data_IF_493083882272
#
_entry.id   IF_493083882272
#
_cell.length_a   1.000
_cell.length_b   1.000
_cell.length_c   1.000
_cell.angle_alpha   90.00
_cell.angle_beta   90.00
_cell.angle_gamma   90.00
#
_symmetry.space_group_name_H-M   'P 1'
#
loop_
_entity.id
_entity.type
_entity.pdbx_description
1 polymer ?
#
# COMPACT_ATOMS: atom_id res chain seq x y z
N UNK A 1 -25.68 63.15 18.41
CA UNK A 1 -26.33 62.83 18.50
C UNK A 1 -27.07 61.55 18.32
N UNK A 2 -25.98 60.25 19.01
CA UNK A 2 -26.17 59.39 19.97
C UNK A 2 -27.21 58.06 19.12
N UNK A 3 -26.64 57.28 18.38
CA UNK A 3 -26.44 55.79 18.88
C UNK A 3 -27.54 55.00 19.10
N UNK A 4 -27.24 53.72 19.28
CA UNK A 4 -27.82 52.82 18.61
C UNK A 4 -29.10 51.90 19.30
N UNK A 5 -29.40 50.61 17.97
CA UNK A 5 -29.53 49.76 19.48
C UNK A 5 -28.76 48.03 18.66
N UNK A 6 -28.52 47.57 19.51
CA UNK A 6 -27.53 46.19 19.84
C UNK A 6 -28.53 45.01 20.38
N UNK A 7 -28.08 44.30 19.86
CA UNK A 7 -28.02 42.56 20.00
C UNK A 7 -28.14 42.37 22.20
N UNK A 8 -28.91 41.36 22.68
CA UNK A 8 -28.95 40.47 23.55
C UNK A 8 -29.63 39.22 23.74
N UNK A 9 -29.23 38.21 24.53
CA UNK A 9 -29.46 36.94 24.02
C UNK A 9 -30.05 35.89 25.68
N UNK A 10 -30.13 34.48 25.08
CA UNK A 10 -29.92 33.62 26.07
C UNK A 10 -30.57 33.26 27.24
N UNK A 11 -30.38 32.25 28.31
CA UNK A 11 -30.95 30.99 28.12
C UNK A 11 -31.63 30.65 29.53
N UNK A 12 -33.09 29.79 29.63
CA UNK A 12 -33.55 29.26 30.74
C UNK A 12 -34.17 27.81 30.78
N UNK A 13 -33.68 26.79 31.06
CA UNK A 13 -34.21 25.50 31.62
C UNK A 13 -35.16 26.05 32.81
N UNK A 14 -36.21 24.48 32.97
CA UNK A 14 -36.34 24.07 33.99
C UNK A 14 -37.04 22.59 34.18
N UNK A 15 -36.99 21.79 35.15
CA UNK A 15 -37.05 20.23 35.50
C UNK A 15 -37.94 19.87 35.64
N UNK A 16 -38.11 18.20 35.43
CA UNK A 16 -38.91 17.75 36.46
C UNK A 16 -39.90 16.76 35.67
N UNK A 17 -40.05 15.26 35.71
CA UNK A 17 -40.81 14.24 35.78
C UNK A 17 -41.91 14.53 35.96
N UNK A 18 -43.60 13.67 36.11
CA UNK A 18 -43.51 11.84 36.50
C UNK A 18 -44.32 11.62 35.45
N UNK A 19 -43.96 9.91 35.34
CA UNK A 19 -44.77 8.68 34.66
C UNK A 19 -45.75 9.13 34.06
N UNK A 20 -46.42 8.42 32.70
CA UNK A 20 -47.69 7.77 32.15
C UNK A 20 -46.99 6.45 30.93
N UNK A 21 -47.36 5.69 30.89
CA UNK A 21 -46.95 4.56 29.63
C UNK A 21 -48.09 4.90 28.58
N UNK A 22 -47.76 5.87 27.71
CA UNK A 22 -48.42 5.70 26.53
C UNK A 22 -48.19 5.35 25.55
N UNK A 23 -47.78 4.05 24.37
CA UNK A 23 -47.63 3.64 22.83
C UNK A 23 -47.36 5.00 21.77
N UNK A 24 -46.33 5.29 21.82
CA UNK A 24 -46.28 6.43 21.06
C UNK A 24 -45.71 5.13 19.64
N UNK A 25 -45.91 5.43 18.46
CA UNK A 25 -45.46 4.77 17.24
C UNK A 25 -44.51 5.28 16.49
N UNK A 26 -43.81 4.21 16.36
CA UNK A 26 -42.11 4.21 15.93
C UNK A 26 -42.18 4.40 14.98
N UNK A 27 -41.20 6.02 14.35
CA UNK A 27 -41.29 6.09 12.75
C UNK A 27 -39.74 5.60 12.55
N UNK A 28 -39.96 5.35 11.15
CA UNK A 28 -38.75 4.50 10.91
C UNK A 28 -36.78 5.33 10.75
N UNK A 29 -36.52 5.25 11.86
CA UNK A 29 -35.09 5.58 11.28
C UNK A 29 -33.88 5.69 10.09
N UNK A 30 -34.06 6.76 9.89
CA UNK A 30 -33.23 5.96 8.55
C UNK A 30 -31.86 5.89 8.58
N UNK A 31 -31.36 4.61 9.10
CA UNK A 31 -30.28 3.97 8.90
C UNK A 31 -28.82 4.35 7.92
N UNK A 32 -28.47 5.80 8.17
CA UNK A 32 -27.67 6.08 6.95
C UNK A 32 -26.30 5.04 7.68
N UNK A 33 -26.43 3.98 6.16
CA UNK A 33 -25.11 3.13 6.04
C UNK A 33 -23.69 4.13 5.75
N UNK A 34 -23.13 4.20 6.78
CA UNK A 34 -21.91 5.18 6.61
C UNK A 34 -21.16 3.77 6.05
N UNK A 35 -20.93 3.86 4.72
CA UNK A 35 -20.10 2.43 3.56
C UNK A 35 -18.57 3.48 4.48
N UNK A 36 -17.81 2.23 5.25
CA UNK A 36 -16.80 2.89 5.11
C UNK A 36 -16.08 1.95 4.01
N UNK A 37 -15.10 3.03 3.15
CA UNK A 37 -14.21 2.98 1.59
C UNK A 37 -12.96 1.90 2.78
N UNK A 38 -12.79 0.72 2.00
CA UNK A 38 -11.33 0.03 2.46
C UNK A 38 -10.38 0.94 2.45
N UNK A 39 -9.43 1.09 3.41
CA UNK A 39 -8.46 2.03 2.94
C UNK A 39 -7.26 0.92 2.64
N UNK A 40 -7.01 0.51 1.07
CA UNK A 40 -6.58 -0.31 0.61
C UNK A 40 -5.25 0.03 -0.39
N UNK A 41 -5.76 1.54 -0.65
CA UNK A 41 -4.46 2.41 -1.16
C UNK A 41 -3.57 2.87 -0.89
N UNK A 42 -3.37 2.88 0.64
CA UNK A 42 -2.15 3.48 1.68
C UNK A 42 -1.15 2.87 1.76
N UNK A 43 -1.51 1.21 1.08
CA UNK A 43 -1.09 -0.04 1.55
C UNK A 43 0.23 -0.54 0.39
N UNK A 44 -0.05 0.28 -0.61
CA UNK A 44 0.46 0.43 -1.82
C UNK A 44 1.61 0.46 -2.38
N UNK A 45 1.72 2.22 -1.95
CA UNK A 45 2.72 3.24 -2.71
C UNK A 45 4.28 2.78 -2.02
N UNK A 46 5.06 1.69 -2.71
CA UNK A 46 6.32 1.29 -2.93
C UNK A 46 6.87 2.64 -3.52
N UNK A 47 6.92 3.80 -4.09
CA UNK A 47 7.35 5.11 -4.56
C UNK A 47 7.32 6.06 -3.22
N UNK A 48 6.51 5.81 -2.82
CA UNK A 48 6.34 6.97 -1.12
C UNK A 48 7.34 6.41 -0.49
N UNK A 49 7.30 4.74 -0.01
CA UNK A 49 8.15 4.37 0.94
C UNK A 49 9.50 4.21 0.57
N UNK A 50 9.76 4.06 -0.49
CA UNK A 50 11.45 4.31 -1.55
C UNK A 50 11.61 5.96 -1.12
N UNK A 51 10.83 7.08 -1.58
CA UNK A 51 11.19 8.06 -1.37
C UNK A 51 11.91 8.25 0.38
N UNK A 52 11.01 7.91 1.13
CA UNK A 52 11.48 7.81 2.77
C UNK A 52 12.43 7.27 2.71
N UNK A 53 12.64 6.12 2.27
CA UNK A 53 13.89 5.18 2.31
C UNK A 53 15.32 6.01 2.51
N UNK A 54 15.05 6.76 0.76
CA UNK A 54 16.08 7.52 0.27
C UNK A 54 17.17 8.41 1.31
N UNK A 55 15.79 9.39 1.85
CA UNK A 55 16.44 9.86 3.27
C UNK A 55 16.80 9.30 4.25
N UNK A 56 16.38 8.24 4.52
CA UNK A 56 17.30 7.36 5.77
C UNK A 56 18.81 6.84 5.25
N UNK A 57 18.96 6.23 4.08
CA UNK A 57 20.10 6.12 3.25
C UNK A 57 20.82 6.97 3.34
N UNK A 58 20.59 8.23 3.40
CA UNK A 58 21.05 9.61 3.13
C UNK A 58 22.00 9.68 4.56
N UNK A 59 21.36 9.79 5.39
CA UNK A 59 21.48 9.90 7.34
C UNK A 59 22.30 8.61 7.14
N UNK A 60 21.99 7.68 7.16
CA UNK A 60 22.76 5.99 7.02
C UNK A 60 24.38 6.42 6.89
N UNK A 61 24.37 6.60 5.67
CA UNK A 61 25.97 6.82 4.97
C UNK A 61 26.56 7.57 5.58
N UNK A 62 26.36 8.59 6.14
CA UNK A 62 26.37 9.71 6.98
C UNK A 62 27.20 9.48 8.15
N UNK A 63 26.29 8.18 8.88
CA UNK A 63 26.46 7.54 10.10
C UNK A 63 27.75 6.54 10.01
N UNK A 64 27.27 5.49 8.97
CA UNK A 64 29.02 4.76 8.32
C UNK A 64 29.94 5.54 8.51
N UNK A 65 30.06 7.05 7.69
CA UNK A 65 30.97 7.58 7.34
C UNK A 65 31.45 7.96 8.68
N UNK A 66 30.89 8.45 9.55
CA UNK A 66 31.43 9.00 11.01
C UNK A 66 32.23 7.85 11.83
N UNK A 67 31.09 6.60 11.81
CA UNK A 67 31.40 5.55 12.77
C UNK A 67 33.22 5.08 12.08
N UNK A 68 33.34 4.66 10.68
CA UNK A 68 34.27 4.39 10.07
C UNK A 68 35.72 5.07 10.47
N UNK A 69 35.05 6.67 10.40
CA UNK A 69 36.13 7.18 10.83
C UNK A 69 36.66 7.39 12.29
N UNK A 70 36.08 7.44 13.11
CA UNK A 70 35.74 7.25 14.22
C UNK A 70 36.99 5.67 15.26
N UNK A 71 36.30 4.53 14.41
CA UNK A 71 36.56 3.30 14.61
C UNK A 71 38.95 3.18 13.86
N UNK A 72 38.40 4.06 12.37
CA UNK A 72 40.07 4.13 11.99
C UNK A 72 40.90 4.98 13.33
N UNK A 73 40.68 6.34 13.58
CA UNK A 73 41.26 7.09 14.28
C UNK A 73 41.93 6.54 16.25
N UNK A 74 40.98 5.52 16.20
CA UNK A 74 40.90 4.29 17.30
C UNK A 74 41.90 3.70 17.54
N UNK A 75 41.81 2.91 15.95
CA UNK A 75 42.73 2.06 15.70
C UNK A 75 43.91 2.59 15.63
N UNK A 76 44.24 3.88 15.12
CA UNK A 76 45.43 5.07 14.27
C UNK A 76 46.24 4.81 16.32
N UNK A 77 45.20 5.30 17.30
CA UNK A 77 45.57 5.77 18.73
C UNK A 77 46.22 4.63 19.83
N UNK A 78 45.32 3.49 19.32
CA UNK A 78 45.86 1.98 19.69
C UNK A 78 47.77 1.57 19.39
N UNK A 79 47.23 2.25 18.42
CA UNK A 79 49.15 1.41 17.26
C UNK A 79 50.04 2.56 18.08
N UNK A 80 49.74 3.64 18.01
CA UNK A 80 50.42 4.53 18.99
C UNK A 80 50.91 4.63 20.41
N UNK A 81 49.99 3.58 21.01
CA UNK A 81 49.99 3.02 22.29
C UNK A 81 49.82 4.17 23.50
N UNK A 82 48.29 4.44 22.98
CA UNK A 82 47.50 5.38 23.60
C UNK A 82 46.36 5.01 23.99
N UNK A 83 46.46 4.33 25.37
CA UNK A 83 45.05 3.73 25.95
C UNK A 83 44.03 4.53 26.07
N UNK A 84 43.03 4.37 24.88
CA UNK A 84 41.56 5.00 25.15
C UNK A 84 40.47 4.52 26.15
N UNK A 85 39.90 5.15 27.17
CA UNK A 85 39.27 4.53 28.25
C UNK A 85 37.99 3.55 27.91
N UNK A 86 37.78 4.09 26.48
CA UNK A 86 36.36 3.29 25.67
C UNK A 86 36.73 2.85 24.15
N UNK A 87 36.66 1.16 24.16
CA UNK A 87 36.64 0.63 22.59
C UNK A 87 35.47 0.64 21.96
N UNK A 88 35.33 1.39 20.21
CA UNK A 88 34.29 1.71 20.03
C UNK A 88 33.75 0.18 19.80
N UNK A 89 33.84 -0.88 20.03
CA UNK A 89 33.52 -2.47 19.78
C UNK A 89 32.01 -2.18 19.20
N UNK A 90 31.83 -2.53 18.05
CA UNK A 90 30.21 -3.36 18.26
C UNK A 90 29.25 -1.97 17.18
N UNK A 91 30.21 -0.34 17.53
CA UNK A 91 29.03 0.40 16.41
C UNK A 91 29.44 0.02 15.34
N UNK A 92 30.30 0.43 14.81
CA UNK A 92 30.45 0.10 13.28
C UNK A 92 29.56 -0.92 12.56
N UNK A 93 29.68 -1.89 12.78
CA UNK A 93 29.23 -3.09 12.48
C UNK A 93 27.53 -3.10 12.64
N UNK A 94 27.15 -2.47 13.42
CA UNK A 94 25.58 -2.10 13.55
C UNK A 94 25.09 -1.05 12.49
N UNK A 95 25.65 0.07 12.71
CA UNK A 95 25.79 0.92 11.44
C UNK A 95 25.61 0.55 10.32
N UNK A 96 26.42 -0.77 10.17
CA UNK A 96 27.19 -1.03 8.42
C UNK A 96 25.92 -2.19 8.08
N UNK A 97 25.41 -2.53 9.28
CA UNK A 97 24.07 -3.14 9.25
C UNK A 97 22.87 -2.56 8.80
N UNK A 98 22.53 -1.69 9.35
CA UNK A 98 21.45 -0.83 9.20
C UNK A 98 21.44 -0.26 7.88
N UNK A 99 22.59 0.12 7.54
CA UNK A 99 22.59 0.75 6.17
C UNK A 99 22.69 -0.44 5.06
N UNK A 100 22.95 -1.49 5.18
CA UNK A 100 22.22 -2.57 4.27
C UNK A 100 21.10 -3.19 4.57
N UNK A 101 20.58 -3.67 5.61
CA UNK A 101 19.15 -3.27 5.52
C UNK A 101 18.38 -2.31 4.47
N UNK A 102 18.52 -0.99 4.90
CA UNK A 102 18.06 0.00 4.31
C UNK A 102 18.30 -0.07 2.57
N UNK A 103 19.28 -0.34 2.00
CA UNK A 103 19.12 -0.94 0.11
C UNK A 103 18.44 -2.26 0.23
N UNK A 104 18.49 -3.22 0.50
CA UNK A 104 17.34 -4.37 0.60
C UNK A 104 15.64 -3.63 0.41
N UNK A 105 15.73 -2.79 1.70
CA UNK A 105 14.27 -2.20 1.56
C UNK A 105 13.85 -1.70 0.47
N UNK A 106 15.03 -0.31 0.00
CA UNK A 106 14.70 0.16 -0.86
C UNK A 106 14.74 -0.61 -2.17
N UNK A 107 15.49 -1.64 -2.46
CA UNK A 107 15.77 -2.74 -3.57
C UNK A 107 14.46 -3.53 -3.97
N UNK A 108 13.64 -4.17 -2.80
CA UNK A 108 12.47 -4.61 -2.77
C UNK A 108 11.21 -3.71 -3.25
N UNK A 109 11.53 -2.14 -2.38
CA UNK A 109 10.43 -1.58 -3.17
C UNK A 109 10.47 -1.09 -4.61
N UNK A 110 11.83 -1.01 -5.16
CA UNK A 110 11.98 -0.93 -6.52
C UNK A 110 11.41 -1.51 -7.82
N UNK A 111 11.55 -3.12 -7.15
CA UNK A 111 11.43 -4.08 -7.84
C UNK A 111 9.88 -4.39 -7.80
N UNK A 112 9.38 -4.19 -6.87
CA UNK A 112 7.88 -4.64 -6.63
C UNK A 112 7.16 -3.23 -7.30
N UNK A 113 7.74 -1.78 -7.86
CA UNK A 113 7.30 -0.70 -8.37
C UNK A 113 7.55 -1.33 -9.70
N UNK A 114 8.38 -1.58 -10.38
CA UNK A 114 8.49 -1.88 -11.75
C UNK A 114 7.49 -3.11 -12.04
N UNK A 115 7.26 -4.15 -11.11
CA UNK A 115 6.25 -5.08 -11.17
C UNK A 115 4.91 -4.88 -11.93
N UNK A 116 4.56 -4.20 -10.91
CA UNK A 116 3.14 -3.25 -11.17
C UNK A 116 2.85 -2.65 -11.73
N UNK A 117 4.24 -1.75 -12.43
CA UNK A 117 3.84 -1.07 -13.67
C UNK A 117 3.89 -2.48 -15.16
N UNK A 118 5.02 -3.24 -14.92
CA UNK A 118 4.42 -4.12 -15.88
C UNK A 118 3.35 -4.76 -16.00
N UNK A 119 2.81 -5.35 -14.71
CA UNK A 119 1.36 -6.00 -14.85
C UNK A 119 0.58 -4.69 -15.32
N UNK A 120 0.44 -3.72 -15.09
CA UNK A 120 -0.60 -2.46 -15.68
C UNK A 120 -0.54 -2.58 -16.98
N UNK A 121 0.73 -2.51 -17.83
CA UNK A 121 1.17 -2.70 -18.83
C UNK A 121 0.62 -3.78 -19.78
N UNK A 122 0.61 -5.01 -18.76
CA UNK A 122 0.34 -6.48 -19.77
C UNK A 122 -1.10 -6.12 -19.39
N UNK A 123 -1.67 -5.78 -18.57
CA UNK A 123 -3.08 -5.57 -18.13
C UNK A 123 -3.81 -4.94 -19.46
N UNK A 124 -3.36 -3.50 -19.70
CA UNK A 124 -3.44 -2.92 -21.18
C UNK A 124 -3.75 -3.49 -22.42
N UNK A 125 -2.73 -4.14 -22.19
CA UNK A 125 -2.01 -4.88 -23.69
C UNK A 125 -3.40 -6.13 -24.18
N UNK A 126 -3.30 -6.73 -23.02
CA UNK A 126 -3.92 -8.21 -23.44
C UNK A 126 -5.36 -8.17 -22.94
N UNK A 127 -5.83 -7.09 -22.18
CA UNK A 127 -7.10 -6.74 -21.48
C UNK A 127 -7.39 -5.27 -21.65
N UNK A 128 -7.72 -4.95 -22.37
CA UNK A 128 -8.40 -3.68 -22.41
C UNK A 128 -9.67 -2.83 -22.03
N UNK A 129 -10.00 -3.74 -20.49
CA UNK A 129 -10.67 -3.32 -20.09
C UNK A 129 -10.18 -2.71 -18.74
N UNK A 130 -10.69 -1.60 -17.40
CA UNK A 130 -10.45 -1.68 -16.54
C UNK A 130 -10.41 -2.13 -15.70
N UNK A 131 -9.53 -2.41 -14.62
CA UNK A 131 -9.72 -3.57 -13.44
C UNK A 131 -10.22 -2.85 -12.05
N UNK A 132 -10.93 -2.70 -11.49
CA UNK A 132 -11.21 -1.82 -10.20
C UNK A 132 -10.24 -3.29 -9.33
N UNK A 133 -9.34 -3.22 -8.95
CA UNK A 133 -8.37 -3.89 -8.17
C UNK A 133 -8.72 -4.08 -6.85
N UNK A 134 -9.27 -3.21 -6.25
CA UNK A 134 -9.76 -3.37 -4.74
C UNK A 134 -11.66 -3.32 -4.50
N UNK A 135 -12.01 -3.52 -5.41
CA UNK A 135 -13.65 -4.30 -5.73
C UNK A 135 -13.82 -5.54 -5.99
N UNK A 136 -14.81 -6.10 -4.78
CA UNK A 136 -15.48 -7.53 -5.13
C UNK A 136 -16.07 -7.85 -5.63
N UNK A 137 -17.40 -6.31 -5.16
CA UNK A 137 -18.87 -6.56 -5.85
C UNK A 137 -19.26 -5.50 -6.64
N UNK A 138 -20.04 -6.36 -7.66
CA UNK A 138 -20.74 -5.53 -8.61
C UNK A 138 -21.62 -4.31 -8.46
N UNK A 139 -21.29 -3.19 -8.41
CA UNK A 139 -22.35 -1.87 -8.80
C UNK A 139 -23.64 -1.83 -9.52
N UNK A 140 -24.30 -1.98 -9.06
CA UNK A 140 -25.75 -1.06 -9.67
C UNK A 140 -25.33 -0.24 -10.69
N UNK A 141 -25.29 0.10 -11.94
CA UNK A 141 -24.89 1.11 -12.85
C UNK A 141 -23.07 0.40 -13.43
N UNK A 142 -22.79 -0.33 -13.16
CA UNK A 142 -21.40 -0.85 -13.83
C UNK A 142 -21.25 -0.20 -14.96
N UNK A 143 -20.53 0.91 -15.33
CA UNK A 143 -19.38 0.87 -16.30
C UNK A 143 -19.11 -0.32 -17.48
N UNK A 144 -20.06 -0.90 -18.43
CA UNK A 144 -19.45 -1.92 -19.45
C UNK A 144 -18.27 -2.29 -19.83
N UNK A 145 -16.98 -1.09 -19.43
CA UNK A 145 -15.08 -1.13 -19.98
C UNK A 145 -15.05 -1.33 -18.40
N UNK A 146 -15.48 -1.64 -17.31
CA UNK A 146 -14.61 -1.53 -16.04
C UNK A 146 -14.85 -3.17 -15.13
N UNK A 147 -14.01 -4.47 -15.16
CA UNK A 147 -14.28 -5.22 -14.53
C UNK A 147 -13.83 -5.35 -13.02
N UNK A 148 -14.75 -5.99 -12.20
CA UNK A 148 -14.09 -6.86 -10.52
C UNK A 148 -13.24 -7.22 -10.59
N UNK A 149 -12.23 -7.28 -9.67
CA UNK A 149 -11.30 -7.70 -9.39
C UNK A 149 -11.22 -9.56 -9.46
N UNK A 150 -12.53 -9.85 -9.10
CA UNK A 150 -13.43 -11.37 -9.12
C UNK A 150 -13.62 -11.52 -10.78
N UNK A 151 -14.21 -10.86 -11.68
CA UNK A 151 -14.64 -10.79 -12.52
C UNK A 151 -13.32 -10.84 -13.68
N UNK A 152 -12.54 -10.13 -13.42
CA UNK A 152 -10.99 -10.31 -14.26
C UNK A 152 -10.36 -11.75 -13.83
N UNK A 153 -10.81 -11.76 -12.84
CA UNK A 153 -9.94 -13.30 -12.69
C UNK A 153 -10.27 -14.54 -13.22
N UNK A 154 -12.01 -14.41 -13.31
CA UNK A 154 -12.62 -15.50 -14.13
C UNK A 154 -12.61 -15.19 -15.94
N UNK A 155 -12.60 -14.09 -16.14
CA UNK A 155 -11.80 -14.01 -17.49
C UNK A 155 -10.80 -14.45 -17.87
N UNK A 156 -9.58 -14.09 -16.92
CA UNK A 156 -8.39 -14.29 -17.31
C UNK A 156 -8.09 -16.38 -17.38
N UNK A 157 -8.86 -17.02 -16.18
CA UNK A 157 -9.35 -18.08 -16.34
C UNK A 157 -9.89 -18.79 -17.47
N UNK A 158 -10.78 -18.48 -17.71
CA UNK A 158 -11.58 -18.40 -19.18
C UNK A 158 -10.71 -18.13 -20.35
N UNK A 159 -9.96 -17.57 -20.55
CA UNK A 159 -8.60 -16.90 -21.90
C UNK A 159 -7.16 -18.46 -21.68
N UNK A 160 -7.08 -18.19 -20.22
CA UNK A 160 -6.03 -19.56 -20.34
C UNK A 160 -6.84 -21.44 -20.52
N UNK A 161 -8.02 -21.02 -20.32
CA UNK A 161 -8.69 -22.64 -20.63
C UNK A 161 -8.85 -22.68 -22.19
N UNK A 162 -9.47 -21.65 -22.38
CA UNK A 162 -9.45 -21.19 -23.86
C UNK A 162 -8.15 -21.76 -25.07
N UNK A 163 -7.52 -20.95 -24.52
CA UNK A 163 -5.68 -21.46 -25.20
C UNK A 163 -5.35 -22.76 -24.78
N UNK A 164 -5.64 -23.53 -23.80
CA UNK A 164 -5.64 -24.88 -23.30
C UNK A 164 -6.16 -25.21 -24.40
N UNK A 165 -7.47 -25.36 -25.07
CA UNK A 165 -8.09 -26.46 -25.91
C UNK A 165 -7.37 -26.23 -26.95
N UNK A 166 -7.15 -24.97 -27.76
CA UNK A 166 -6.58 -24.77 -28.80
C UNK A 166 -5.15 -25.33 -29.34
N UNK A 167 -4.16 -25.55 -28.16
CA UNK A 167 -3.14 -25.66 -28.40
C UNK A 167 -3.40 -27.44 -28.65
N UNK A 168 -4.07 -28.45 -27.44
CA UNK A 168 -4.54 -29.69 -27.54
C UNK A 168 -5.44 -30.21 -28.45
N UNK A 169 -6.15 -29.59 -29.34
CA UNK A 169 -6.88 -29.50 -31.05
C UNK A 169 -5.65 -29.73 -31.60
N UNK A 170 -4.45 -28.61 -31.76
CA UNK A 170 -4.12 -28.70 -32.94
C UNK A 170 -2.49 -29.27 -32.60
N UNK A 171 -2.31 -29.80 -31.27
CA UNK A 171 -1.38 -30.99 -31.10
C UNK A 171 -1.72 -32.23 -31.20
N UNK A 172 -3.06 -32.56 -31.11
CA UNK A 172 -3.43 -34.08 -31.68
C UNK A 172 -3.65 -33.80 -33.05
N UNK A 173 -4.10 -32.52 -34.01
CA UNK A 173 -3.71 -32.73 -35.08
C UNK A 173 -2.55 -33.06 -36.04
N UNK A 174 -1.17 -32.09 -35.09
CA UNK A 174 0.01 -32.37 -35.48
C UNK A 174 0.36 -34.39 -35.49
N UNK A 175 0.34 -34.75 -34.47
CA UNK A 175 0.70 -36.09 -34.34
C UNK A 175 -0.65 -36.92 -35.54
N UNK A 176 -1.46 -37.13 -35.87
CA UNK A 176 -2.63 -37.65 -36.58
C UNK A 176 -1.65 -37.52 -37.79
N UNK A 177 -1.13 -35.81 -38.29
CA UNK A 177 -0.39 -36.23 -39.00
C UNK A 177 0.76 -36.96 -39.53
N UNK A 178 1.23 -36.88 -38.71
CA UNK A 178 3.05 -37.65 -38.28
C UNK A 178 3.09 -39.23 -38.59
N UNK A 179 1.67 -39.29 -38.14
CA UNK A 179 1.58 -41.21 -38.03
C UNK A 179 0.53 -41.42 -39.30
N UNK A 180 0.37 -40.58 -39.90
CA UNK A 180 0.17 -41.03 -41.90
C UNK A 180 1.45 -40.95 -42.54
N UNK A 181 2.34 -40.69 -42.35
CA UNK A 181 3.55 -40.78 -42.93
C UNK A 181 4.44 -42.38 -42.36
#
# INVERSE_FOLDING_TARGET
MNVPQMQQPGPGMPPGMPQGPGPVPQAPSLMQSSVSQPPAQEKLDNISKVKVLVNQLRESINSVIKHSTSTLQHNIMMDMGIKTIDPPAGHFDKVLEDFYSLCDQTEIHLKTSIECLNQGNASNRYLPMMVASTRTEPLPNQDANTLTYPQYLNTVKTQVAFTKDIHDILASAAQNINATE
#
